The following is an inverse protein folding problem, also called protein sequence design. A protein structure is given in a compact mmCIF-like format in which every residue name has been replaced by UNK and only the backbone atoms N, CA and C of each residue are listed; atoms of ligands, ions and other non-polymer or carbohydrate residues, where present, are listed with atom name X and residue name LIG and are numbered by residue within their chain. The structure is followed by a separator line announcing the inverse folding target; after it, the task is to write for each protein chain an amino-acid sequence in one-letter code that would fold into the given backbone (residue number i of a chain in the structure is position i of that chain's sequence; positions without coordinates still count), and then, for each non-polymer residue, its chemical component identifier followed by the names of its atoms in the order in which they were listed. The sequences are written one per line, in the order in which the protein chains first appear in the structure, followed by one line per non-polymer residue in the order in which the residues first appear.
data_IF_904633357474
#
_entry.id   IF_904633357474
#
_cell.length_a   1.000
_cell.length_b   1.000
_cell.length_c   1.000
_cell.angle_alpha   90.00
_cell.angle_beta   90.00
_cell.angle_gamma   90.00
#
_symmetry.space_group_name_H-M   'P 1'
#
loop_
_entity.id
_entity.type
_entity.pdbx_description
1 polymer ?
#
# COMPACT_ATOMS: atom_id res chain seq x y z
N UNK A 1 30.80 17.71 -6.54
CA UNK A 1 30.20 17.51 -7.90
C UNK A 1 30.04 18.70 -8.53
N UNK A 2 30.14 18.48 -9.78
CA UNK A 2 30.50 19.65 -10.78
C UNK A 2 28.66 20.00 -10.83
N UNK A 3 28.70 21.48 -11.74
CA UNK A 3 27.40 21.52 -12.18
C UNK A 3 26.47 20.75 -12.92
N UNK A 4 27.37 20.31 -14.09
CA UNK A 4 26.59 19.22 -14.96
C UNK A 4 26.21 18.19 -14.26
N UNK A 5 27.12 17.43 -13.53
CA UNK A 5 26.13 16.03 -12.57
C UNK A 5 25.30 16.69 -11.85
N UNK A 6 25.05 17.48 -11.17
CA UNK A 6 24.02 18.16 -10.61
C UNK A 6 22.81 18.56 -11.13
N UNK A 7 23.04 19.22 -12.17
CA UNK A 7 22.41 18.89 -13.57
C UNK A 7 21.33 18.22 -14.09
N UNK A 8 21.91 17.14 -14.07
CA UNK A 8 21.65 15.53 -14.50
C UNK A 8 20.54 14.96 -13.25
N UNK A 9 21.75 14.93 -12.06
CA UNK A 9 21.08 14.01 -10.64
C UNK A 9 19.43 15.28 -10.69
N UNK A 10 19.19 16.43 -11.13
CA UNK A 10 18.00 17.54 -11.10
C UNK A 10 16.80 16.66 -11.66
N UNK A 11 17.16 16.88 -12.91
CA UNK A 11 16.76 15.81 -14.14
C UNK A 11 15.86 14.34 -13.85
N UNK A 12 17.19 13.73 -12.90
CA UNK A 12 16.67 12.17 -12.80
C UNK A 12 15.76 12.30 -11.77
N UNK A 13 15.76 13.52 -10.61
CA UNK A 13 14.73 13.45 -9.66
C UNK A 13 13.57 14.10 -10.12
N UNK A 14 13.31 15.39 -10.67
CA UNK A 14 12.12 15.20 -11.66
C UNK A 14 11.37 13.99 -12.19
N UNK A 15 12.28 13.80 -13.17
CA UNK A 15 12.11 12.27 -13.52
C UNK A 15 11.04 11.33 -12.71
N UNK A 16 11.41 11.11 -12.12
CA UNK A 16 11.58 10.41 -10.97
C UNK A 16 9.63 10.02 -10.31
N UNK A 17 9.88 11.98 -10.21
CA UNK A 17 9.03 12.44 -9.40
C UNK A 17 7.53 12.43 -10.09
N UNK A 18 7.79 13.19 -11.71
CA UNK A 18 6.85 12.54 -13.03
C UNK A 18 6.27 11.48 -13.23
N UNK A 19 6.27 10.08 -12.69
CA UNK A 19 5.79 8.73 -12.53
C UNK A 19 5.21 8.71 -11.47
N UNK A 20 5.60 8.97 -10.06
CA UNK A 20 5.09 8.49 -8.81
C UNK A 20 5.54 9.59 -7.80
N UNK A 21 4.49 9.28 -6.15
CA UNK A 21 5.28 9.99 -5.59
C UNK A 21 6.33 9.73 -4.66
N UNK A 22 7.12 9.89 -4.19
CA UNK A 22 8.29 9.64 -3.22
C UNK A 22 8.24 10.52 -1.92
N UNK A 23 8.81 9.72 -0.95
CA UNK A 23 8.92 10.38 0.36
C UNK A 23 10.29 10.81 -0.05
N UNK A 24 10.93 11.98 1.32
CA UNK A 24 12.04 12.49 1.04
C UNK A 24 13.21 11.40 1.42
N UNK A 25 12.61 10.63 2.06
CA UNK A 25 14.03 9.47 2.30
C UNK A 25 14.23 8.69 1.32
N UNK A 26 13.04 8.12 0.52
CA UNK A 26 12.83 7.53 -0.74
C UNK A 26 13.83 8.25 -1.70
N UNK A 27 13.29 9.39 -1.62
CA UNK A 27 14.33 10.16 -3.04
C UNK A 27 15.54 10.67 -2.68
N UNK A 28 16.04 10.54 -1.52
CA UNK A 28 16.99 11.23 -0.95
C UNK A 28 18.20 9.93 -1.59
N UNK A 29 17.41 8.54 -0.85
CA UNK A 29 18.12 7.32 -1.19
C UNK A 29 18.51 6.65 -2.82
N UNK A 30 17.08 7.21 -3.68
CA UNK A 30 17.46 7.40 -5.07
C UNK A 30 18.51 8.39 -5.84
N UNK A 31 18.49 9.39 -4.91
CA UNK A 31 19.60 10.24 -5.54
C UNK A 31 21.42 10.25 -5.24
N UNK A 32 21.33 9.54 -3.80
CA UNK A 32 22.42 8.05 -3.75
C UNK A 32 22.81 7.23 -4.35
N UNK A 33 21.68 6.16 -4.46
CA UNK A 33 22.55 5.45 -5.40
C UNK A 33 22.68 5.82 -6.89
N UNK A 34 22.35 7.00 -7.30
CA UNK A 34 22.42 7.34 -8.60
C UNK A 34 23.43 8.46 -8.35
N UNK A 35 24.63 8.56 -7.56
CA UNK A 35 25.99 9.03 -7.22
C UNK A 35 25.91 10.20 -6.75
N UNK A 36 24.67 10.56 -6.40
CA UNK A 36 25.28 12.44 -5.65
C UNK A 36 25.73 12.17 -4.19
N UNK A 37 26.40 13.21 -3.79
CA UNK A 37 26.46 13.07 -2.33
C UNK A 37 25.69 13.44 -1.28
N UNK A 38 26.08 13.04 -0.47
CA UNK A 38 24.80 13.54 1.01
C UNK A 38 24.19 14.61 0.89
N UNK A 39 25.40 15.52 0.91
CA UNK A 39 24.81 17.17 0.76
C UNK A 39 23.87 17.34 -0.69
N UNK A 40 24.37 17.26 -1.68
CA UNK A 40 23.67 17.65 -2.90
C UNK A 40 22.44 16.87 -2.62
N UNK A 41 22.19 15.59 -2.27
CA UNK A 41 20.66 15.39 -2.31
C UNK A 41 20.07 16.08 -1.66
N UNK A 42 20.44 16.00 0.26
CA UNK A 42 19.62 16.77 0.77
C UNK A 42 19.46 18.36 0.04
N UNK A 43 20.57 18.81 -0.53
CA UNK A 43 19.77 20.60 -1.10
C UNK A 43 18.60 20.20 -1.88
N UNK A 44 19.28 19.17 -2.89
CA UNK A 44 17.86 19.05 -4.38
C UNK A 44 16.38 19.13 -3.60
N UNK A 45 16.32 17.14 -2.73
CA UNK A 45 15.28 17.22 -1.77
C UNK A 45 14.48 18.24 -1.11
N UNK A 46 15.09 18.95 -0.28
CA UNK A 46 14.79 20.73 -0.13
C UNK A 46 14.22 21.29 -0.88
N UNK A 47 15.42 21.71 -1.97
CA UNK A 47 14.58 22.74 -3.29
C UNK A 47 12.96 21.84 -3.67
N UNK A 48 13.05 20.65 -4.07
CA UNK A 48 12.07 20.06 -4.50
C UNK A 48 10.83 20.02 -3.76
N UNK A 49 11.30 19.95 -2.08
CA UNK A 49 10.04 20.19 -1.33
C UNK A 49 9.40 21.66 -0.93
N UNK A 50 10.27 22.38 -1.40
CA UNK A 50 9.85 24.17 -1.31
C UNK A 50 8.91 24.75 -2.51
N UNK A 51 9.49 23.90 -3.56
CA UNK A 51 8.50 23.84 -4.59
C UNK A 51 7.17 22.94 -4.73
N UNK A 52 7.03 22.11 -3.85
CA UNK A 52 5.61 21.08 -3.17
C UNK A 52 6.06 19.84 -4.04
N UNK A 53 7.07 19.59 -4.59
CA UNK A 53 7.16 18.56 -5.75
C UNK A 53 7.56 17.18 -4.66
N UNK A 54 7.93 17.79 -3.95
CA UNK A 54 8.17 16.50 -2.45
C UNK A 54 7.32 17.03 -1.17
N UNK A 55 6.27 15.93 -1.16
CA UNK A 55 5.37 16.09 0.43
C UNK A 55 4.80 14.65 0.51
N UNK A 56 5.14 14.40 1.83
CA UNK A 56 5.31 13.43 2.51
C UNK A 56 4.14 12.93 3.01
N UNK A 57 2.31 13.87 3.13
CA UNK A 57 1.61 13.58 3.92
C UNK A 57 0.89 13.00 1.78
N UNK A 58 1.14 14.04 1.06
CA UNK A 58 0.67 13.83 -0.38
C UNK A 58 1.02 11.54 -0.94
N UNK A 59 2.93 11.56 -0.63
CA UNK A 59 3.15 10.30 -0.34
C UNK A 59 3.04 9.27 0.62
N UNK A 60 2.16 9.67 1.67
CA UNK A 60 1.63 8.54 2.47
C UNK A 60 0.16 8.48 2.25
N UNK A 61 -0.64 8.90 1.35
CA UNK A 61 -1.83 8.87 0.81
C UNK A 61 -1.74 7.73 -0.31
N UNK A 62 -0.88 8.19 -1.17
CA UNK A 62 -0.09 7.31 -2.62
C UNK A 62 0.07 5.95 -2.21
N UNK A 63 0.59 5.82 -1.16
CA UNK A 63 1.26 5.13 -0.60
C UNK A 63 0.22 3.87 0.30
N UNK A 64 -0.75 4.22 0.67
CA UNK A 64 -2.24 3.92 1.31
C UNK A 64 -2.85 3.08 0.39
N UNK A 65 -3.12 4.17 -0.81
CA UNK A 65 -3.94 3.74 -1.86
C UNK A 65 -3.66 2.42 -2.77
N UNK A 66 -1.92 2.38 -2.50
CA UNK A 66 -1.26 1.40 -3.92
C UNK A 66 -1.46 0.19 -2.93
N UNK A 67 -1.32 0.36 -1.00
CA UNK A 67 -1.46 -0.98 -0.23
C UNK A 67 -3.00 -1.72 -0.62
N UNK A 68 -3.76 -0.95 -0.52
CA UNK A 68 -5.28 -0.85 -0.54
C UNK A 68 -5.41 -1.70 -1.95
N UNK A 69 -5.06 -1.57 -2.83
CA UNK A 69 -5.34 -1.53 -4.38
C UNK A 69 -4.53 -3.27 -4.96
N UNK A 70 -3.58 -3.11 -4.11
CA UNK A 70 -2.71 -4.71 -3.81
C UNK A 70 -3.92 -5.56 -3.19
N UNK A 71 -4.46 -5.54 -2.30
CA UNK A 71 -5.11 -6.44 -1.08
C UNK A 71 -5.08 -6.28 -0.14
N UNK A 72 -3.92 -5.82 0.74
CA UNK A 72 -3.53 -5.76 1.81
C UNK A 72 -4.47 -5.28 3.06
N UNK A 73 -4.70 -5.77 4.23
CA UNK A 73 -4.69 -5.52 5.69
C UNK A 73 -4.09 -4.79 6.23
N UNK A 74 -4.58 -3.93 7.31
CA UNK A 74 -3.95 -2.53 8.06
C UNK A 74 -2.78 -3.23 8.58
N UNK A 75 -2.64 -4.66 9.26
CA UNK A 75 -1.60 -4.36 9.69
C UNK A 75 -0.12 -5.33 8.83
N UNK A 76 -0.50 -5.07 7.70
CA UNK A 76 1.21 -5.65 6.84
C UNK A 76 0.94 -4.13 6.12
N UNK A 77 -0.27 -3.40 5.85
CA UNK A 77 0.05 -1.97 5.44
C UNK A 77 0.83 -1.01 6.66
N UNK A 78 0.77 -1.31 7.90
CA UNK A 78 1.60 -0.31 8.91
C UNK A 78 2.64 -0.90 9.46
N UNK A 79 3.34 -2.16 8.68
CA UNK A 79 4.47 -3.16 9.03
C UNK A 79 5.44 -2.68 7.26
N UNK A 80 4.92 -2.14 6.66
CA UNK A 80 5.19 -1.93 5.01
C UNK A 80 5.75 -0.26 5.21
N UNK A 81 5.05 0.46 6.13
CA UNK A 81 5.08 1.72 5.91
C UNK A 81 6.74 2.51 6.31
N UNK A 82 7.08 1.50 7.84
CA UNK A 82 8.22 1.79 8.40
C UNK A 82 8.92 1.98 7.19
N UNK A 83 9.33 0.80 6.27
CA UNK A 83 10.75 0.44 5.38
C UNK A 83 10.50 1.95 4.37
N UNK A 84 9.10 2.65 3.87
CA UNK A 84 9.26 3.47 3.14
C UNK A 84 9.43 4.77 3.47
N UNK A 85 9.05 5.10 4.64
CA UNK A 85 9.27 6.23 5.37
C UNK A 85 8.13 6.80 5.79
N UNK A 86 6.83 6.47 5.80
CA UNK A 86 6.11 6.61 6.48
C UNK A 86 5.69 6.17 7.65
N UNK A 87 5.55 7.79 8.27
CA UNK A 87 5.75 7.32 10.30
C UNK A 87 4.22 6.71 10.23
N UNK A 88 3.98 5.70 11.33
CA UNK A 88 3.42 5.42 12.09
C UNK A 88 2.03 5.86 12.38
N UNK A 89 1.67 7.46 12.57
CA UNK A 89 1.10 8.13 13.62
C UNK A 89 0.65 8.89 12.24
N UNK A 90 1.61 8.95 10.96
CA UNK A 90 0.51 9.89 9.88
C UNK A 90 -0.45 8.47 9.06
N UNK A 91 -0.05 7.43 8.88
CA UNK A 91 -0.66 6.53 8.32
C UNK A 91 -1.91 6.08 9.18
N UNK A 92 -1.83 5.91 10.63
CA UNK A 92 -2.83 6.28 11.40
C UNK A 92 -4.00 6.82 11.54
N UNK A 93 -3.92 8.14 11.12
CA UNK A 93 -4.76 9.16 10.93
C UNK A 93 -5.38 9.17 9.83
N UNK A 94 -4.47 9.09 8.54
CA UNK A 94 -4.79 8.82 7.23
C UNK A 94 -6.05 7.32 7.40
N UNK A 95 -5.88 6.49 8.01
CA UNK A 95 -6.87 5.34 7.84
C UNK A 95 -8.15 5.76 8.44
N UNK A 96 -7.90 6.25 10.09
CA UNK A 96 -8.91 6.86 10.56
C UNK A 96 -9.62 8.17 9.55
N UNK A 97 -8.92 9.10 9.52
CA UNK A 97 -10.29 10.03 8.27
C UNK A 97 -10.55 9.46 7.12
N UNK A 98 -9.87 8.20 6.68
CA UNK A 98 -10.91 7.66 5.59
C UNK A 98 -11.70 6.51 5.47
N UNK A 99 -11.94 6.02 7.15
CA UNK A 99 -12.64 5.61 7.61
C UNK A 99 -12.62 3.80 6.49
N UNK A 100 -11.21 3.53 7.09
CA UNK A 100 -11.48 2.68 5.66
C UNK A 100 -11.90 0.90 6.14
N UNK A 101 -13.22 0.64 5.58
CA UNK A 101 -13.46 -0.62 6.23
C UNK A 101 -12.71 -1.82 5.76
N UNK A 102 -11.74 -2.28 6.91
CA UNK A 102 -10.66 -3.47 5.89
C UNK A 102 -11.87 -4.83 6.21
N UNK A 103 -12.17 -4.96 6.78
CA UNK A 103 -13.62 -6.69 6.48
C UNK A 103 -14.07 -6.21 4.80
N UNK A 104 -14.67 -5.45 4.41
CA UNK A 104 -15.03 -5.38 3.20
C UNK A 104 -13.96 -4.88 2.01
N UNK A 105 -12.54 -4.92 2.87
CA UNK A 105 -11.59 -4.75 1.82
C UNK A 105 -10.82 -6.57 2.23
N UNK A 106 -10.82 -7.11 3.27
CA UNK A 106 -10.95 -8.40 3.18
C UNK A 106 -11.79 -9.80 2.43
N UNK A 107 -13.02 -9.11 2.49
CA UNK A 107 -13.82 -10.01 1.73
C UNK A 107 -13.53 -9.95 -0.48
N UNK A 108 -13.49 -8.50 -0.82
CA UNK A 108 -12.84 -8.16 -1.79
C UNK A 108 -11.50 -9.10 -2.67
N UNK A 109 -10.82 -8.76 -1.21
CA UNK A 109 -9.49 -9.42 -1.49
C UNK A 109 -9.83 -11.05 -1.88
N UNK A 110 -10.24 -11.94 -0.83
CA UNK A 110 -10.49 -13.13 -0.91
C UNK A 110 -11.70 -13.64 -1.66
N UNK A 111 -12.56 -12.80 -2.60
CA UNK A 111 -13.32 -13.21 -3.53
C UNK A 111 -12.31 -13.06 -4.77
N UNK A 112 -11.81 -11.96 -4.85
CA UNK A 112 -10.53 -12.02 -5.95
C UNK A 112 -9.85 -13.01 -5.78
N UNK A 113 -9.07 -13.58 -4.93
CA UNK A 113 -8.25 -14.61 -4.92
C UNK A 113 -8.91 -15.98 -4.68
N UNK A 114 -9.97 -16.11 -4.38
CA UNK A 114 -10.86 -18.01 -4.71
C UNK A 114 -12.29 -17.59 -5.21
N UNK A 115 -12.61 -16.71 -5.48
CA UNK A 115 -14.12 -16.77 -6.30
C UNK A 115 -15.21 -16.74 -5.09
N UNK A 116 -16.33 -16.80 -4.98
CA UNK A 116 -17.59 -16.80 -5.03
C UNK A 116 -17.65 -18.64 -4.20
N UNK A 117 -18.24 -19.14 -3.30
CA UNK A 117 -18.29 -20.81 -2.72
C UNK A 117 -19.53 -21.01 -1.90
N UNK A 118 -20.75 -21.45 -2.66
CA UNK A 118 -21.70 -21.80 -1.70
C UNK A 118 -21.68 -22.79 -0.74
N UNK A 119 -20.76 -23.55 -1.07
CA UNK A 119 -20.20 -25.02 -0.45
C UNK A 119 -19.42 -24.75 0.62
N UNK A 120 -19.51 -25.52 2.22
CA UNK A 120 -18.55 -25.53 2.93
C UNK A 120 -17.11 -26.37 2.22
N UNK A 121 -16.60 -24.99 3.21
CA UNK A 121 -14.73 -25.46 2.57
C UNK A 121 -13.91 -26.61 3.61
N UNK A 122 -13.74 -27.68 3.37
CA UNK A 122 -12.99 -28.45 3.59
C UNK A 122 -11.71 -27.86 4.54
N UNK A 123 -11.73 -28.21 6.33
CA UNK A 123 -10.57 -27.81 6.55
C UNK A 123 -9.55 -27.62 6.14
N UNK A 124 -8.75 -28.44 5.25
CA UNK A 124 -7.36 -28.53 5.02
C UNK A 124 -7.22 -27.22 4.38
N UNK A 125 -8.56 -27.24 3.53
CA UNK A 125 -8.75 -25.83 2.22
C UNK A 125 -8.83 -24.50 3.18
N UNK A 126 -9.52 -24.54 4.29
CA UNK A 126 -9.89 -22.97 4.72
C UNK A 126 -8.85 -22.98 6.06
N UNK A 127 -7.58 -23.48 6.75
CA UNK A 127 -6.43 -23.47 7.11
C UNK A 127 -5.80 -22.65 5.51
N UNK A 128 -5.66 -23.49 4.40
CA UNK A 128 -4.58 -22.45 3.18
C UNK A 128 -5.06 -21.22 3.24
N UNK A 129 -7.01 -21.00 3.26
CA UNK A 129 -6.96 -19.25 2.84
C UNK A 129 -6.81 -18.72 4.37
N UNK A 130 -6.78 -18.76 5.43
CA UNK A 130 -6.44 -18.23 6.18
C UNK A 130 -5.05 -17.74 6.23
N UNK A 131 -4.32 -18.29 5.95
CA UNK A 131 -3.28 -18.34 5.88
C UNK A 131 -2.45 -17.27 4.83
N UNK A 132 -3.19 -17.42 4.10
CA UNK A 132 -2.66 -16.33 3.10
C UNK A 132 -3.43 -15.28 3.38
N UNK A 133 -4.51 -15.03 4.13
CA UNK A 133 -5.50 -13.76 4.43
C UNK A 133 -4.52 -13.36 5.77
N UNK A 134 -3.98 -14.01 6.20
CA UNK A 134 -3.10 -13.46 7.30
C UNK A 134 -1.70 -12.98 7.07
N UNK A 135 -1.47 -13.37 5.81
CA UNK A 135 -0.02 -12.72 5.29
C UNK A 135 0.12 -12.08 4.54
N UNK A 136 -1.93 -11.66 3.92
CA UNK A 136 -2.01 -10.47 3.23
C UNK A 136 -2.47 -8.95 4.84
N UNK A 137 -2.43 -9.88 5.94
CA UNK A 137 -2.52 -8.44 7.23
C UNK A 137 -3.24 -8.40 7.64
N UNK A 138 -4.50 -9.35 7.34
CA UNK A 138 -5.95 -9.30 7.90
C UNK A 138 -6.06 -10.12 9.13
N UNK A 139 -6.88 -9.28 10.17
CA UNK A 139 -6.97 -9.76 11.80
C UNK A 139 -8.01 -11.38 11.36
N UNK A 140 -8.11 -11.88 12.62
CA UNK A 140 -8.71 -13.11 11.70
C UNK A 140 -10.06 -12.95 11.97
N UNK A 141 -10.61 -11.90 12.88
CA UNK A 141 -12.67 -11.45 12.87
C UNK A 141 -12.47 -10.97 11.53
N UNK A 142 -11.64 -10.16 10.43
CA UNK A 142 -11.92 -10.15 9.05
C UNK A 142 -11.59 -10.60 8.19
N UNK A 143 -10.96 -11.87 8.58
CA UNK A 143 -10.75 -13.61 7.72
C UNK A 143 -12.46 -14.27 7.83
N UNK A 144 -12.54 -14.81 9.04
CA UNK A 144 -14.20 -15.14 9.01
C UNK A 144 -15.18 -14.26 8.20
N UNK A 145 -15.24 -13.34 8.94
CA UNK A 145 -16.09 -12.65 7.84
C UNK A 145 -15.95 -12.32 6.12
N UNK A 146 -14.80 -12.23 5.91
CA UNK A 146 -14.67 -12.62 4.02
C UNK A 146 -14.95 -13.65 3.31
N UNK A 147 -14.65 -14.99 4.17
CA UNK A 147 -15.48 -16.53 3.96
C UNK A 147 -16.95 -16.39 4.04
N UNK A 148 -17.53 -15.74 5.02
CA UNK A 148 -19.31 -15.59 5.24
C UNK A 148 -19.78 -15.09 4.00
N UNK A 149 -18.84 -14.04 3.67
CA UNK A 149 -19.47 -13.37 2.83
C UNK A 149 -19.38 -13.77 1.54
N UNK A 150 -18.41 -14.37 0.96
CA UNK A 150 -18.03 -15.21 -0.06
C UNK A 150 -19.31 -16.49 -0.12
N UNK A 151 -19.57 -17.21 1.06
CA UNK A 151 -20.76 -17.99 0.96
C UNK A 151 -22.23 -17.18 0.90
N UNK A 152 -22.09 -16.19 1.42
CA UNK A 152 -23.65 -15.48 1.29
C UNK A 152 -23.99 -14.84 0.39
N UNK A 153 -22.83 -14.59 -0.44
CA UNK A 153 -22.99 -13.97 -1.74
C UNK A 153 -23.11 -14.67 -3.02
N UNK A 154 -22.46 -15.75 -3.09
CA UNK A 154 -22.47 -17.29 -3.85
C UNK A 154 -24.35 -17.53 -3.73
N UNK A 155 -24.39 -18.01 -2.40
CA UNK A 155 -26.11 -18.76 -2.24
C UNK A 155 -27.36 -17.41 -2.97
N UNK A 156 -27.42 -15.80 -3.00
CA UNK A 156 -27.38 -14.97 -3.28
C UNK A 156 -27.65 -14.95 -5.33
N UNK A 157 -26.37 -15.64 -5.77
CA UNK A 157 -26.15 -15.48 -7.22
C UNK A 157 -27.00 -17.21 -7.50
N UNK A 158 -27.04 -17.90 -7.15
CA UNK A 158 -27.82 -19.33 -7.49
C UNK A 158 -29.49 -18.89 -7.35
N UNK A 159 -29.77 -18.15 -6.31
CA UNK A 159 -31.28 -18.01 -5.87
C UNK A 159 -31.72 -16.51 -7.25
N UNK A 160 -30.97 -16.35 -7.98
CA UNK A 160 -31.26 -15.39 -9.19
C UNK A 160 -30.94 -16.02 -10.22
N UNK A 161 -30.60 -16.86 -10.52
CA UNK A 161 -30.08 -18.50 -11.27
C UNK A 161 -31.39 -18.67 -11.97
N UNK A 162 -31.68 -19.09 -10.89
CA UNK A 162 -33.23 -19.74 -11.15
C UNK A 162 -34.57 -19.21 -11.58
#
# INVERSE_FOLDING_TARGET
MDEQEVKKLKNYAVWLLSRQEYSESGLTQKLLQKGATAEVAEQLVSWLKSLDYVNDDRYAESFLNRQIAKGLGEKRVLMDAGQKGVSRETLHALIAEREIDWYMQAAKTYEKKYGLCAQPIEYKEKTKRVRYMSYRGFSFDEIDFAIEAAMTAAEQEEIKGE
#
